data_IF_725897508309
#
_entry.id   IF_725897508309
#
_cell.length_a   1.000
_cell.length_b   1.000
_cell.length_c   1.000
_cell.angle_alpha   90.00
_cell.angle_beta   90.00
_cell.angle_gamma   90.00
#
_symmetry.space_group_name_H-M   'P 1'
#
loop_
_entity.id
_entity.type
_entity.pdbx_description
1 polymer ?
#
# COMPACT_ATOMS: atom_id res chain seq x y z
N UNK A 1 -6.58 20.53 4.99
CA UNK A 1 -7.29 19.67 5.62
C UNK A 1 -6.47 18.27 5.97
N UNK A 2 -5.88 17.69 5.17
CA UNK A 2 -5.06 16.23 5.35
C UNK A 2 -3.56 16.59 5.79
N UNK A 3 -3.26 16.18 6.32
CA UNK A 3 -1.86 16.29 7.38
C UNK A 3 -1.03 15.59 7.03
N UNK A 4 -1.23 14.26 7.16
CA UNK A 4 -0.30 12.93 7.08
C UNK A 4 -1.41 11.93 6.44
N UNK A 5 -0.75 11.75 5.35
CA UNK A 5 -1.46 10.63 4.10
C UNK A 5 -0.58 9.37 3.86
N UNK A 6 -1.48 7.92 3.68
CA UNK A 6 -1.36 6.97 3.70
C UNK A 6 -1.80 6.14 2.78
N UNK A 7 -1.16 5.74 1.98
CA UNK A 7 -1.14 5.14 0.56
C UNK A 7 -0.52 3.58 0.99
N UNK A 8 -1.47 2.76 0.60
CA UNK A 8 -1.58 1.01 0.10
C UNK A 8 -0.60 0.68 -0.65
N UNK A 9 0.44 0.11 -0.64
CA UNK A 9 1.08 -0.07 -2.59
C UNK A 9 1.10 -1.68 -2.43
N UNK A 10 0.43 -2.18 -3.19
CA UNK A 10 0.81 -3.81 -3.75
C UNK A 10 1.55 -3.92 -5.15
N UNK A 11 1.69 -2.79 -5.85
CA UNK A 11 2.46 -3.14 -6.79
C UNK A 11 1.72 -2.91 -7.65
N UNK A 12 0.27 -3.69 -7.93
CA UNK A 12 -0.52 -3.19 -8.83
C UNK A 12 -0.65 -2.38 -9.75
N UNK A 13 -1.58 -2.08 -11.04
CA UNK A 13 -1.92 -1.02 -11.48
C UNK A 13 -3.23 -0.23 -10.35
N UNK A 14 -3.90 -0.69 -9.93
CA UNK A 14 -4.85 0.18 -9.12
C UNK A 14 -3.94 1.03 -8.10
N UNK A 15 -2.84 0.43 -7.55
CA UNK A 15 -2.09 0.92 -6.64
C UNK A 15 -1.20 2.03 -7.40
N UNK A 16 -0.48 1.99 -7.91
CA UNK A 16 -0.01 3.24 -9.07
C UNK A 16 -1.08 3.93 -9.23
N UNK A 17 -1.87 4.14 -9.93
CA UNK A 17 -3.10 5.13 -9.93
C UNK A 17 -3.36 5.54 -8.65
N UNK A 18 -3.65 4.81 -7.22
CA UNK A 18 -3.78 5.38 -5.87
C UNK A 18 -2.94 6.13 -5.70
N UNK A 19 -1.81 5.62 -5.85
CA UNK A 19 -0.08 6.69 -5.61
C UNK A 19 -0.08 7.81 -6.23
N UNK A 20 -0.81 7.51 -7.39
CA UNK A 20 -0.54 9.39 -7.83
C UNK A 20 -1.60 10.33 -7.44
N UNK A 21 -2.87 9.75 -7.14
CA UNK A 21 -4.16 10.56 -6.19
C UNK A 21 -3.36 10.99 -5.36
N UNK A 22 -2.19 10.32 -4.46
CA UNK A 22 -1.68 10.49 -2.89
C UNK A 22 -1.10 11.86 -3.24
N UNK A 23 0.10 11.32 -4.66
CA UNK A 23 1.04 12.01 -4.65
C UNK A 23 0.59 13.61 -5.00
N UNK A 24 -0.62 13.66 -5.40
CA UNK A 24 -1.52 14.84 -6.06
C UNK A 24 -1.60 15.51 -4.36
N UNK A 25 -2.81 15.20 -3.95
CA UNK A 25 -3.23 15.66 -2.83
C UNK A 25 -2.30 16.01 -2.26
N UNK A 26 -0.99 15.18 -1.24
CA UNK A 26 0.09 15.09 -0.86
C UNK A 26 0.43 16.53 -0.84
N UNK A 27 0.51 17.30 -2.42
CA UNK A 27 1.34 18.22 -2.96
C UNK A 27 0.22 19.48 -2.37
N UNK A 28 -1.24 19.46 -2.62
CA UNK A 28 -2.23 20.49 -2.53
C UNK A 28 -2.11 20.71 -0.97
N UNK A 29 -2.34 19.82 0.10
CA UNK A 29 -2.18 19.76 0.97
C UNK A 29 -0.98 20.20 2.31
N UNK A 30 0.06 19.98 1.49
CA UNK A 30 1.35 20.28 2.21
C UNK A 30 1.75 19.00 3.37
N UNK A 31 0.90 18.23 2.57
CA UNK A 31 0.71 16.99 3.48
C UNK A 31 2.78 15.94 3.59
N UNK A 32 2.12 14.96 4.55
CA UNK A 32 3.29 14.18 5.02
C UNK A 32 2.91 12.87 4.16
N UNK A 33 3.42 12.39 3.17
CA UNK A 33 2.99 11.22 2.29
C UNK A 33 4.19 9.94 2.46
N UNK A 34 3.23 8.52 3.25
CA UNK A 34 3.88 7.67 3.49
C UNK A 34 2.89 6.26 2.49
N UNK A 35 3.76 5.42 1.84
CA UNK A 35 3.57 4.45 1.45
C UNK A 35 4.14 3.24 2.43
N UNK A 36 3.08 2.18 2.25
CA UNK A 36 3.00 0.76 2.72
C UNK A 36 2.76 -0.09 1.70
N UNK A 37 3.59 -1.50 2.01
CA UNK A 37 2.80 -2.83 1.47
C UNK A 37 3.12 -3.65 2.53
N UNK A 38 2.44 -4.93 2.52
CA UNK A 38 2.49 -5.85 3.48
C UNK A 38 2.78 -7.06 2.88
N UNK A 39 3.42 -7.71 3.70
CA UNK A 39 4.28 -9.19 3.16
C UNK A 39 2.91 -9.82 3.75
N UNK A 40 2.57 -11.10 3.28
CA UNK A 40 1.56 -12.01 4.19
C UNK A 40 2.26 -13.14 4.83
N UNK A 41 3.65 -13.21 4.44
CA UNK A 41 4.63 -14.16 5.31
C UNK A 41 4.34 -15.15 4.16
N UNK A 42 5.25 -16.46 4.60
CA UNK A 42 5.67 -17.62 3.96
C UNK A 42 4.37 -18.67 4.10
N UNK A 43 4.09 -18.99 2.68
CA UNK A 43 2.97 -20.06 2.03
C UNK A 43 3.49 -21.22 3.06
N UNK A 44 1.77 -22.14 3.55
CA UNK A 44 2.39 -23.00 4.44
C UNK A 44 2.86 -24.44 3.42
N UNK A 45 3.10 -24.13 1.85
CA UNK A 45 3.50 -25.35 1.23
C UNK A 45 5.10 -25.26 1.08
N UNK A 46 5.73 -24.24 1.84
CA UNK A 46 6.97 -24.34 1.92
C UNK A 46 7.29 -24.98 3.35
N UNK A 47 8.02 -25.70 3.20
CA UNK A 47 8.41 -27.02 3.76
C UNK A 47 9.92 -27.37 3.92
N UNK A 48 10.35 -26.40 3.35
CA UNK A 48 12.15 -26.54 3.65
C UNK A 48 12.68 -25.24 4.14
N UNK A 49 13.75 -24.89 4.66
CA UNK A 49 14.67 -23.82 5.17
C UNK A 49 14.95 -23.08 3.90
N UNK A 50 15.25 -23.78 2.83
CA UNK A 50 15.79 -23.77 1.35
C UNK A 50 14.48 -22.59 0.82
N UNK A 51 13.30 -23.02 0.75
CA UNK A 51 12.23 -22.91 0.18
C UNK A 51 11.90 -21.78 1.09
N UNK A 52 11.49 -21.51 1.98
CA UNK A 52 11.59 -20.24 2.95
C UNK A 52 12.09 -19.16 2.92
N UNK A 53 14.09 -19.70 2.80
CA UNK A 53 14.64 -17.82 2.16
C UNK A 53 14.60 -17.89 1.19
N UNK A 54 14.32 -18.83 0.24
CA UNK A 54 13.56 -18.18 -1.54
C UNK A 54 12.79 -17.31 -1.34
N UNK A 55 11.76 -17.46 -0.74
CA UNK A 55 10.61 -17.21 -0.45
C UNK A 55 11.04 -15.62 -0.23
N UNK A 56 11.17 -15.55 0.73
CA UNK A 56 12.04 -14.22 1.78
C UNK A 56 12.93 -13.07 0.40
N UNK A 57 13.30 -13.65 0.25
CA UNK A 57 14.52 -13.45 -1.02
C UNK A 57 13.48 -12.76 -2.25
N UNK A 58 12.60 -13.27 -2.59
CA UNK A 58 11.74 -12.86 -4.05
C UNK A 58 10.85 -12.17 -3.69
N UNK A 59 10.33 -12.40 -2.15
CA UNK A 59 9.45 -10.80 -1.36
C UNK A 59 9.93 -9.86 -1.18
N UNK A 60 11.43 -9.79 -0.90
CA UNK A 60 12.45 -8.59 -0.19
C UNK A 60 12.33 -7.63 -2.13
N UNK A 61 12.55 -8.53 -2.74
CA UNK A 61 13.14 -8.10 -4.26
C UNK A 61 12.11 -7.56 -4.91
N UNK A 62 10.63 -7.67 -4.84
CA UNK A 62 9.49 -7.42 -4.67
C UNK A 62 9.22 -6.07 -4.55
N UNK A 63 9.21 -6.00 -2.98
CA UNK A 63 8.54 -4.85 -2.58
C UNK A 63 9.92 -3.81 -2.51
N UNK A 64 11.29 -4.22 -3.01
CA UNK A 64 12.00 -2.87 -2.97
C UNK A 64 11.55 -2.46 -3.98
N UNK A 65 11.41 -3.55 -5.28
CA UNK A 65 11.21 -2.46 -7.04
C UNK A 65 10.14 -1.74 -6.84
N UNK A 66 8.80 -2.13 -5.81
CA UNK A 66 7.64 -1.08 -6.04
C UNK A 66 7.87 -0.12 -5.23
N UNK A 67 8.54 -0.23 -3.91
CA UNK A 67 8.96 1.02 -3.95
C UNK A 67 10.06 1.69 -3.87
N UNK A 68 11.21 1.46 -4.80
CA UNK A 68 12.19 2.30 -5.31
C UNK A 68 10.80 2.73 -6.58
N UNK A 69 9.74 2.30 -7.46
CA UNK A 69 9.75 3.10 -8.17
C UNK A 69 8.79 4.13 -7.61
N UNK A 70 7.61 4.32 -6.68
CA UNK A 70 7.27 4.81 -6.27
C UNK A 70 7.73 6.06 -5.29
N UNK A 71 9.06 5.70 -4.89
CA UNK A 71 9.70 7.13 -3.76
C UNK A 71 9.97 7.64 -5.63
N UNK A 72 10.97 7.16 -6.47
CA UNK A 72 10.86 7.96 -8.27
C UNK A 72 9.60 8.46 -8.16
N UNK A 73 8.58 8.01 -8.62
CA UNK A 73 7.32 8.62 -8.94
C UNK A 73 7.19 10.07 -8.08
N UNK A 74 7.20 10.01 -6.77
CA UNK A 74 7.34 11.26 -6.12
C UNK A 74 8.34 12.35 -6.01
N UNK A 75 9.47 11.98 -6.03
CA UNK A 75 10.70 12.70 -6.38
C UNK A 75 11.07 13.86 -7.81
N UNK A 76 9.99 12.68 -8.92
CA UNK A 76 9.71 14.29 -9.87
C UNK A 76 8.20 14.81 -9.94
N UNK A 77 8.00 14.77 -8.90
CA UNK A 77 7.00 15.68 -8.40
C UNK A 77 7.43 16.69 -7.40
N UNK A 78 8.88 16.19 -7.00
CA UNK A 78 9.40 17.39 -5.97
C UNK A 78 8.90 16.90 -4.59
N UNK A 79 8.60 16.24 -4.24
CA UNK A 79 7.87 15.05 -3.18
C UNK A 79 8.57 14.19 -2.59
N UNK A 80 8.75 14.47 -1.10
CA UNK A 80 9.64 13.30 -0.08
C UNK A 80 8.36 12.38 0.05
N UNK A 81 8.52 10.66 -0.49
CA UNK A 81 7.67 9.86 0.01
C UNK A 81 8.76 8.56 0.85
N UNK A 82 7.73 8.56 2.29
CA UNK A 82 8.41 7.23 3.49
C UNK A 82 7.80 6.41 3.05
N UNK A 83 8.76 5.44 2.76
CA UNK A 83 8.02 3.82 2.35
C UNK A 83 8.36 2.75 3.73
N UNK A 84 7.38 2.09 3.76
CA UNK A 84 7.63 0.78 4.74
C UNK A 84 7.74 -0.79 4.44
N UNK A 85 7.77 -1.71 4.07
CA UNK A 85 7.25 -2.91 3.91
C UNK A 85 6.57 -3.45 5.45
N UNK A 86 5.73 -3.90 5.73
CA UNK A 86 5.12 -4.33 7.24
C UNK A 86 4.52 -5.89 6.92
N UNK A 87 5.19 -7.03 7.69
CA UNK A 87 4.48 -8.36 8.10
C UNK A 87 3.10 -8.56 8.61
N UNK A 88 2.06 -9.31 8.05
CA UNK A 88 1.04 -9.72 8.46
C UNK A 88 0.29 -9.71 7.78
N UNK A 89 -1.18 -9.99 7.74
CA UNK A 89 -2.72 -9.85 7.28
C UNK A 89 -2.75 -8.47 7.04
N UNK A 90 -2.82 -7.87 5.28
CA UNK A 90 -2.96 -6.94 4.90
C UNK A 90 -3.58 -5.54 5.32
N UNK A 91 -4.95 -6.14 5.43
CA UNK A 91 -6.22 -5.39 6.16
C UNK A 91 -5.80 -5.07 7.49
N UNK A 92 -5.60 -5.84 8.27
CA UNK A 92 -5.32 -5.84 10.09
C UNK A 92 -4.22 -4.74 9.93
N UNK A 93 -2.77 -5.22 9.06
CA UNK A 93 -1.72 -4.54 9.10
C UNK A 93 -1.74 -2.92 8.74
N UNK A 94 -2.30 -2.66 7.70
CA UNK A 94 -2.73 -1.09 6.97
C UNK A 94 -3.69 -0.36 8.39
N UNK A 95 -4.55 -0.94 8.75
CA UNK A 95 -5.59 -0.35 9.74
C UNK A 95 -4.61 0.01 10.88
N UNK A 96 -3.95 -0.73 11.51
CA UNK A 96 -3.17 -0.74 12.69
C UNK A 96 -2.04 0.36 12.55
N UNK A 97 -1.38 0.16 11.45
CA UNK A 97 -0.32 1.28 10.98
C UNK A 97 -0.85 2.69 10.82
N UNK A 98 -2.24 2.65 10.26
CA UNK A 98 -3.18 4.07 9.83
C UNK A 98 -3.44 4.38 11.26
N UNK A 99 -3.49 3.84 12.28
CA UNK A 99 -4.29 4.32 13.87
C UNK A 99 -3.07 4.75 14.28
N UNK A 100 -2.13 3.94 14.16
CA UNK A 100 -0.86 4.45 15.59
C UNK A 100 -0.32 5.38 14.89
N UNK A 101 0.02 5.59 13.94
CA UNK A 101 0.48 6.66 12.89
C UNK A 101 -0.37 7.79 12.87
N UNK A 102 -1.58 7.96 13.41
CA UNK A 102 -2.20 8.76 13.41
C UNK A 102 -2.40 9.34 11.85
N UNK A 103 -2.77 8.83 10.65
CA UNK A 103 -3.01 9.06 9.64
C UNK A 103 -4.44 9.55 9.65
N UNK A 104 -4.31 10.47 8.29
CA UNK A 104 -6.00 11.35 8.66
C UNK A 104 -6.58 11.15 7.40
N UNK A 105 -5.79 10.48 6.04
CA UNK A 105 -6.08 9.89 5.04
C UNK A 105 -5.70 8.56 4.85
N UNK A 106 -6.50 8.12 4.02
CA UNK A 106 -5.76 6.73 3.37
C UNK A 106 -6.13 6.80 1.72
N UNK A 107 -5.57 6.27 0.97
CA UNK A 107 -5.50 6.06 -0.21
C UNK A 107 -5.18 4.68 -0.38
N UNK A 108 -6.56 4.10 -1.64
CA UNK A 108 -6.61 2.81 -1.89
C UNK A 108 -6.79 2.67 -3.38
N UNK A 109 -6.53 1.78 -3.71
CA UNK A 109 -6.68 1.08 -5.52
C UNK A 109 -8.18 0.13 -5.26
N UNK A 110 -8.84 0.71 -6.29
CA UNK A 110 -10.00 -0.32 -6.61
C UNK A 110 -10.19 -1.47 -6.57
N UNK A 111 -8.82 -2.19 -7.39
CA UNK A 111 -9.25 -3.74 -7.40
C UNK A 111 -7.82 -4.50 -7.45
N UNK A 112 -6.67 -3.55 -6.75
CA UNK A 112 -5.43 -4.49 -6.65
C UNK A 112 -4.75 -5.70 -7.23
N UNK A 113 -4.83 -6.38 -7.17
CA UNK A 113 -4.54 -7.60 -8.20
C UNK A 113 -5.20 -8.48 -8.44
N UNK A 114 -6.36 -8.34 -8.15
CA UNK A 114 -7.33 -9.07 -8.81
C UNK A 114 -8.43 -8.91 -9.60
N UNK A 115 -7.74 -9.35 -10.62
CA UNK A 115 -8.61 -8.50 -12.12
C UNK A 115 -9.55 -9.81 -12.54
N UNK A 116 -9.80 -10.80 -11.75
CA UNK A 116 -10.77 -11.82 -12.76
C UNK A 116 -12.34 -11.40 -13.21
N UNK A 117 -12.65 -10.42 -12.27
CA UNK A 117 -13.96 -10.23 -13.16
C UNK A 117 -14.46 -8.68 -13.33
N UNK A 118 -13.56 -8.28 -13.58
CA UNK A 118 -13.55 -6.99 -14.62
C UNK A 118 -13.30 -5.78 -13.28
N UNK A 119 -15.21 -4.87 -12.76
CA UNK A 119 -15.02 -3.88 -12.06
C UNK A 119 -15.47 -4.10 -10.16
N UNK A 120 -15.15 -5.44 -10.12
CA UNK A 120 -15.57 -6.11 -8.44
C UNK A 120 -14.80 -5.64 -7.82
N UNK A 121 -15.17 -4.63 -6.92
CA UNK A 121 -14.76 -4.50 -5.55
C UNK A 121 -14.58 -5.38 -5.06
N UNK A 122 -12.23 -5.32 -5.12
CA UNK A 122 -11.88 -6.38 -3.86
C UNK A 122 -12.01 -6.26 -2.05
N UNK A 123 -11.97 -7.65 -1.94
CA UNK A 123 -12.43 -7.55 -0.31
C UNK A 123 -11.12 -7.09 0.33
N UNK A 124 -10.08 -6.80 0.05
CA UNK A 124 -9.52 -5.76 1.00
C UNK A 124 -9.67 -4.48 0.60
N UNK A 125 -10.25 -3.73 -0.63
CA UNK A 125 -9.77 -2.60 -0.67
C UNK A 125 -11.96 -2.34 0.04
N UNK A 126 -12.71 -3.09 -0.09
CA UNK A 126 -13.67 -2.83 1.14
C UNK A 126 -13.48 -2.80 2.13
N UNK A 127 -12.87 -3.65 3.34
CA UNK A 127 -12.66 -4.39 4.43
C UNK A 127 -11.57 -3.12 4.94
N UNK A 128 -10.79 -2.42 4.22
CA UNK A 128 -10.01 -1.17 4.40
C UNK A 128 -11.10 -0.08 4.60
N UNK A 129 -12.21 0.35 3.67
CA UNK A 129 -13.26 1.16 3.99
C UNK A 129 -13.94 0.80 5.16
N UNK A 130 -14.19 0.08 5.17
CA UNK A 130 -14.99 0.04 7.10
C UNK A 130 -13.86 -0.13 8.09
N UNK A 131 -12.49 -0.50 8.17
CA UNK A 131 -12.60 -0.56 9.11
C UNK A 131 -11.19 0.62 9.49
N UNK A 132 -10.78 1.08 8.73
CA UNK A 132 -9.75 2.51 8.55
C UNK A 132 -10.28 3.65 9.63
N UNK A 133 -9.31 3.87 10.31
CA UNK A 133 -10.00 5.00 11.45
C UNK A 133 -10.07 6.22 10.74
N UNK A 134 -9.79 6.60 9.46
CA UNK A 134 -9.94 7.94 9.12
C UNK A 134 -10.48 7.67 7.48
N UNK A 135 -10.46 9.13 6.74
CA UNK A 135 -10.98 9.24 5.35
C UNK A 135 -10.10 8.30 4.82
N UNK A 136 -11.30 7.96 3.86
CA UNK A 136 -10.61 6.73 2.67
C UNK A 136 -10.91 6.97 1.68
N UNK A 137 -9.94 7.52 0.56
CA UNK A 137 -9.96 7.56 -0.40
C UNK A 137 -10.13 6.17 -1.57
N UNK A 138 -11.09 5.74 -2.21
CA UNK A 138 -10.60 4.67 -3.17
C UNK A 138 -10.75 5.28 -4.81
N UNK A 139 -9.45 4.77 -5.45
CA UNK A 139 -8.97 5.43 -7.04
C UNK A 139 -9.45 4.10 -7.73
N UNK A 140 -10.17 4.25 -8.23
CA UNK A 140 -10.86 3.49 -9.59
C UNK A 140 -9.90 3.12 -10.90
#
# INVERSE_FOLDING_TARGET
MFRKILIANDGSTGARLALKVAIDLAKRYNAELHSISVEEGVPHYAATIGEVDEYKKEANGYFKKINDEAVEMAKKEGFELHTKVLAGHEVEAIVNYAREGEFDLLVIGFMGHSKIFGRIWGSTSQNLTKLAPCTVVVVK
#
